data_IF_637972077205
#
_entry.id   IF_637972077205
#
_cell.length_a   1.000
_cell.length_b   1.000
_cell.length_c   1.000
_cell.angle_alpha   90.00
_cell.angle_beta   90.00
_cell.angle_gamma   90.00
#
_symmetry.space_group_name_H-M   'P 1'
#
loop_
_entity.id
_entity.type
_entity.pdbx_description
1 polymer ?
#
# COMPACT_ATOMS: atom_id res chain seq x y z
N UNK A 1 -1.10 6.96 -3.63
CA UNK A 1 -0.49 6.18 -2.22
C UNK A 1 0.88 6.31 -2.31
N UNK A 2 1.75 6.66 -2.44
CA UNK A 2 3.39 6.07 -2.15
C UNK A 2 3.56 5.22 -1.55
N UNK A 3 4.32 3.94 -2.10
CA UNK A 3 4.76 3.02 -1.70
C UNK A 3 6.31 2.78 -1.82
N UNK A 4 7.25 1.81 -0.78
CA UNK A 4 8.40 1.25 -1.26
C UNK A 4 8.32 -0.50 -1.61
N UNK A 5 9.34 -0.99 -2.81
CA UNK A 5 9.47 -2.27 -2.97
C UNK A 5 9.86 -2.86 -1.92
N UNK A 6 9.50 -3.69 -1.12
CA UNK A 6 10.11 -4.45 0.00
C UNK A 6 11.28 -5.82 -1.01
N UNK A 7 10.61 -6.16 -2.03
CA UNK A 7 11.14 -7.36 -2.39
C UNK A 7 10.76 -7.45 -4.22
N UNK A 8 11.89 -7.95 -4.74
CA UNK A 8 11.03 -9.01 -5.91
C UNK A 8 11.21 -10.06 -6.20
N UNK A 9 10.41 -11.09 -6.11
CA UNK A 9 10.56 -12.31 -6.21
C UNK A 9 10.21 -13.27 -7.48
N UNK A 10 10.98 -13.91 -8.23
CA UNK A 10 10.67 -15.05 -8.45
C UNK A 10 9.18 -15.65 -8.86
N UNK A 11 8.45 -16.02 -9.61
CA UNK A 11 7.36 -16.18 -10.00
C UNK A 11 7.04 -17.59 -11.22
N UNK A 12 5.83 -18.20 -11.25
CA UNK A 12 5.98 -18.84 -12.51
C UNK A 12 5.65 -18.55 -13.37
N UNK A 13 4.75 -17.68 -13.57
CA UNK A 13 4.81 -16.39 -14.78
C UNK A 13 5.20 -15.35 -14.94
N UNK A 14 5.53 -14.90 -13.95
CA UNK A 14 6.37 -13.52 -13.88
C UNK A 14 6.31 -13.49 -12.69
N UNK A 15 7.11 -12.49 -12.29
CA UNK A 15 7.88 -12.16 -10.64
C UNK A 15 6.65 -10.90 -10.11
N UNK A 16 6.92 -11.38 -8.86
CA UNK A 16 6.47 -10.52 -7.62
C UNK A 16 7.42 -9.43 -7.36
N UNK A 17 6.40 -8.28 -7.57
CA UNK A 17 6.73 -7.27 -6.48
C UNK A 17 5.78 -6.77 -5.40
N UNK A 18 6.89 -7.23 -4.23
CA UNK A 18 6.19 -6.95 -3.16
C UNK A 18 6.45 -5.45 -2.31
N UNK A 19 5.46 -4.90 -1.95
CA UNK A 19 5.47 -3.36 -1.43
C UNK A 19 5.09 -3.32 -0.24
N UNK A 20 5.52 -2.28 0.49
CA UNK A 20 5.07 -1.89 1.99
C UNK A 20 3.34 -1.58 1.97
N UNK A 21 2.89 -0.91 1.00
CA UNK A 21 1.66 -0.18 1.41
C UNK A 21 0.80 -1.79 1.24
N UNK A 22 -0.78 -2.34 1.46
CA UNK A 22 -1.46 -3.13 1.72
C UNK A 22 -3.00 -2.85 1.07
N UNK A 23 -3.63 -4.15 1.03
CA UNK A 23 -5.32 -3.35 0.74
C UNK A 23 -6.22 -2.72 2.03
N UNK A 24 -4.83 -3.01 3.51
CA UNK A 24 -5.38 -1.83 3.94
C UNK A 24 -5.39 -0.45 3.82
N UNK A 25 -4.60 -0.38 3.23
CA UNK A 25 -4.27 0.96 2.48
C UNK A 25 -4.97 1.87 1.45
N UNK A 26 -5.45 0.62 0.35
CA UNK A 26 -5.91 0.90 -1.01
C UNK A 26 -6.92 -0.19 -1.09
N UNK A 27 -7.95 0.01 -0.66
CA UNK A 27 -9.07 -1.64 -0.51
C UNK A 27 -9.38 -1.71 -1.94
N UNK A 28 -9.70 -0.81 -2.79
CA UNK A 28 -10.53 -1.33 -3.85
C UNK A 28 -10.29 -1.92 -5.10
N UNK A 29 -8.58 -2.32 -5.18
CA UNK A 29 -8.21 -3.14 -6.57
C UNK A 29 -8.93 -4.72 -5.76
N UNK A 30 -8.72 -4.83 -4.12
CA UNK A 30 -9.37 -6.34 -3.57
C UNK A 30 -10.58 -6.30 -3.47
N UNK A 31 -11.46 -5.04 -3.62
CA UNK A 31 -12.50 -5.23 -3.57
C UNK A 31 -13.96 -5.30 -4.69
N UNK A 32 -12.83 -4.32 -5.62
CA UNK A 32 -13.62 -4.17 -6.88
C UNK A 32 -13.11 -4.26 -8.27
N UNK A 33 -11.66 -4.98 -8.05
CA UNK A 33 -10.86 -4.88 -9.42
C UNK A 33 -10.49 -3.86 -9.94
N UNK A 34 -10.61 -2.82 -8.81
CA UNK A 34 -10.17 -1.32 -9.37
C UNK A 34 -8.84 -1.04 -9.80
N UNK A 35 -8.63 -0.57 -10.87
CA UNK A 35 -7.31 -0.07 -11.73
C UNK A 35 -6.99 1.11 -11.39
N UNK A 36 -5.19 0.59 -10.80
CA UNK A 36 -4.80 2.12 -10.62
C UNK A 36 -3.51 1.99 -11.13
N UNK A 37 -2.46 2.93 -11.34
CA UNK A 37 -1.62 3.04 -12.20
C UNK A 37 -0.27 2.92 -11.52
N UNK A 38 0.48 2.23 -11.39
CA UNK A 38 1.61 1.81 -10.78
C UNK A 38 2.71 2.16 -11.42
N UNK A 39 3.62 3.02 -11.06
CA UNK A 39 4.62 4.21 -11.26
C UNK A 39 5.67 4.38 -10.54
N UNK A 40 7.15 3.93 -11.54
CA UNK A 40 8.28 3.99 -9.94
C UNK A 40 8.58 5.28 -10.26
N UNK A 41 8.85 6.15 -9.12
CA UNK A 41 9.02 7.46 -8.66
C UNK A 41 10.65 7.94 -9.36
N UNK A 42 11.20 6.99 -10.02
CA UNK A 42 12.23 6.93 -10.61
C UNK A 42 12.28 6.18 -11.60
N UNK A 43 11.92 6.00 -12.66
CA UNK A 43 11.98 5.04 -13.61
C UNK A 43 13.08 5.04 -14.34
N UNK A 44 13.91 3.44 -14.70
CA UNK A 44 14.86 3.67 -15.68
C UNK A 44 14.47 3.59 -17.12
N UNK A 45 13.19 3.57 -17.16
CA UNK A 45 13.29 3.35 -19.33
C UNK A 45 12.72 2.20 -19.27
N UNK A 46 13.04 0.83 -18.66
CA UNK A 46 13.05 -0.53 -18.99
C UNK A 46 11.24 -0.72 -18.32
N UNK A 47 11.20 -1.96 -19.37
CA UNK A 47 9.59 -2.17 -18.66
C UNK A 47 9.69 -3.73 -17.81
N UNK A 48 9.03 -4.10 -16.74
CA UNK A 48 8.80 -5.95 -16.86
C UNK A 48 7.88 -6.11 -16.76
N UNK A 49 6.98 -7.18 -16.55
CA UNK A 49 5.88 -7.56 -16.35
C UNK A 49 5.73 -8.29 -14.98
N UNK A 50 4.88 -7.81 -14.17
CA UNK A 50 4.94 -8.44 -13.08
C UNK A 50 3.83 -8.51 -11.95
N UNK A 51 3.28 -9.33 -11.19
CA UNK A 51 2.41 -9.20 -9.98
C UNK A 51 2.44 -8.19 -8.98
N UNK A 52 1.67 -7.40 -8.60
CA UNK A 52 2.31 -6.56 -7.49
C UNK A 52 0.80 -6.87 -6.28
N UNK A 53 2.04 -6.89 -5.21
CA UNK A 53 0.99 -7.68 -4.12
C UNK A 53 1.79 -6.99 -2.83
N UNK A 54 0.89 -6.60 -1.73
CA UNK A 54 1.38 -6.20 -0.47
C UNK A 54 1.84 -7.40 0.21
N UNK A 55 1.80 -7.14 1.66
CA UNK A 55 2.44 -7.92 2.65
C UNK A 55 2.14 -8.69 3.88
N UNK A 56 0.59 -8.52 3.25
CA UNK A 56 -0.14 -8.92 4.43
C UNK A 56 -0.19 -10.66 4.24
N UNK A 57 -0.73 -11.57 4.93
CA UNK A 57 -1.17 -12.49 4.50
C UNK A 57 -1.98 -13.60 4.17
N UNK A 58 -2.57 -13.08 3.21
CA UNK A 58 -4.19 -12.83 2.74
C UNK A 58 -3.72 -12.48 1.00
N UNK A 59 -4.47 -13.46 0.18
CA UNK A 59 -4.69 -14.00 -0.96
C UNK A 59 -5.26 -12.17 -2.14
N UNK A 60 -6.11 -11.57 -1.36
CA UNK A 60 -6.53 -10.87 -1.72
C UNK A 60 -5.68 -9.60 -1.41
N UNK A 61 -4.88 -9.41 -1.03
CA UNK A 61 -3.50 -8.51 -1.07
C UNK A 61 -2.48 -7.90 -1.97
N UNK A 62 -3.52 -8.04 -3.10
CA UNK A 62 -3.10 -8.09 -3.91
C UNK A 62 -3.73 -7.00 -5.00
N UNK A 63 -2.56 -5.78 -5.69
CA UNK A 63 -2.86 -4.62 -6.49
C UNK A 63 -3.28 -4.96 -7.64
N UNK A 64 -2.64 -5.83 -8.40
CA UNK A 64 -2.52 -6.25 -9.82
C UNK A 64 -1.91 -7.47 -10.22
N UNK A 65 -2.61 -7.67 -11.28
CA UNK A 65 -1.99 -9.20 -11.75
C UNK A 65 -1.29 -9.48 -12.79
N UNK A 66 0.21 -9.80 -13.94
CA UNK A 66 0.78 -9.80 -14.97
C UNK A 66 0.43 -8.55 -15.68
N UNK A 67 1.06 -6.91 -15.05
CA UNK A 67 1.00 -6.10 -15.21
C UNK A 67 2.01 -5.63 -16.00
N UNK A 68 1.90 -5.03 -16.94
CA UNK A 68 3.51 -4.14 -17.40
C UNK A 68 3.59 -2.50 -16.78
N UNK A 69 4.87 -2.56 -16.17
CA UNK A 69 5.06 -1.33 -15.06
C UNK A 69 6.62 -1.03 -15.48
N UNK A 70 7.67 -0.12 -14.71
CA UNK A 70 8.70 -0.09 -14.98
C UNK A 70 9.85 -1.03 -14.21
N UNK A 71 10.39 -1.58 -14.84
CA UNK A 71 11.84 -2.40 -13.60
C UNK A 71 11.59 -1.46 -12.45
N UNK A 72 11.60 -2.18 -11.72
CA UNK A 72 12.04 -1.97 -10.04
C UNK A 72 12.69 -3.04 -9.41
N UNK A 73 13.49 -2.17 -8.35
CA UNK A 73 14.19 -3.15 -7.40
C UNK A 73 13.55 -3.05 -5.76
N UNK A 74 14.49 -3.68 -5.25
CA UNK A 74 14.24 -3.45 -3.33
C UNK A 74 14.70 -2.18 -3.13
N UNK A 75 14.20 -1.52 -2.17
CA UNK A 75 14.35 -0.30 -1.83
C UNK A 75 13.85 1.07 -3.01
N UNK A 76 13.16 0.69 -3.83
CA UNK A 76 12.85 1.56 -4.78
C UNK A 76 11.47 2.13 -4.43
N UNK A 77 10.66 3.85 -4.37
CA UNK A 77 9.31 4.10 -4.21
C UNK A 77 9.02 4.08 -5.54
N UNK A 78 7.73 3.94 -5.32
CA UNK A 78 6.76 3.66 -6.45
C UNK A 78 5.29 4.30 -6.15
N UNK A 79 4.33 4.66 -7.03
CA UNK A 79 3.45 5.60 -6.57
C UNK A 79 2.12 4.71 -7.49
N UNK A 80 1.05 4.20 -6.66
CA UNK A 80 -0.04 3.87 -6.61
C UNK A 80 -0.87 5.53 -7.14
N UNK A 81 -1.75 5.43 -8.70
CA UNK A 81 -1.97 6.95 -8.98
C UNK A 81 -3.24 6.65 -8.69
N UNK A 82 -4.30 8.24 -8.93
CA UNK A 82 -5.79 7.91 -8.66
C UNK A 82 -6.15 7.20 -7.46
N UNK A 83 -5.36 7.31 -6.14
CA UNK A 83 -5.59 6.79 -4.90
C UNK A 83 -6.59 7.52 -4.39
N UNK A 84 -6.99 8.93 -4.14
CA UNK A 84 -7.26 9.92 -3.54
C UNK A 84 -8.98 9.61 -3.20
N UNK A 85 -9.43 9.33 -3.85
CA UNK A 85 -10.73 9.04 -4.11
C UNK A 85 -11.13 7.91 -3.26
N UNK A 86 -11.82 7.50 -2.08
CA UNK A 86 -11.96 6.50 -1.30
C UNK A 86 -10.60 5.60 -0.70
N UNK A 87 -9.44 6.26 -0.85
CA UNK A 87 -7.93 5.96 -0.14
C UNK A 87 -8.53 5.98 1.13
N UNK A 88 -7.88 6.99 2.18
CA UNK A 88 -8.08 7.32 3.25
C UNK A 88 -9.03 7.01 4.03
N UNK A 89 -10.34 7.15 3.24
CA UNK A 89 -11.66 6.32 4.01
C UNK A 89 -12.47 5.59 3.84
N UNK A 90 -11.66 4.49 3.04
CA UNK A 90 -11.57 3.15 3.18
C UNK A 90 -10.56 2.36 3.90
N UNK A 91 -9.56 3.21 3.81
CA UNK A 91 -8.04 2.15 4.58
C UNK A 91 -8.64 2.37 6.32
N UNK A 92 -7.96 1.11 6.85
CA UNK A 92 -8.82 0.04 7.77
C UNK A 92 -7.70 -0.10 8.57
N UNK A 93 -7.54 -0.72 9.59
CA UNK A 93 -6.47 -1.47 10.25
C UNK A 93 -5.89 -2.88 10.72
N UNK A 94 -6.80 -3.37 9.21
CA UNK A 94 -6.39 -5.01 9.31
C UNK A 94 -5.16 -5.46 9.41
N UNK A 95 -5.13 -6.83 9.89
CA UNK A 95 -3.26 -7.03 10.82
C UNK A 95 -2.78 -6.13 11.47
N UNK A 96 -4.07 -5.62 12.25
CA UNK A 96 -3.41 -4.59 13.08
C UNK A 96 -2.58 -3.23 12.69
N UNK A 97 -2.09 -2.70 11.41
CA UNK A 97 -1.46 -2.35 10.45
C UNK A 97 -2.07 -0.71 11.42
N UNK A 98 -0.76 0.00 11.25
CA UNK A 98 -1.46 1.62 11.03
C UNK A 98 -1.81 2.27 9.99
N UNK A 99 -2.66 2.89 10.31
CA UNK A 99 -3.26 3.56 9.24
C UNK A 99 -2.26 5.33 8.86
N UNK A 100 -1.69 4.92 7.48
CA UNK A 100 -0.53 5.52 7.05
C UNK A 100 -1.49 7.50 6.94
N UNK A 101 -0.18 8.48 6.61
CA UNK A 101 -0.29 9.76 7.15
C UNK A 101 -0.71 10.53 6.23
N UNK A 102 -1.43 11.58 5.64
CA UNK A 102 -2.21 12.21 4.26
C UNK A 102 -0.91 13.30 4.56
N UNK A 103 -0.82 13.59 3.44
CA UNK A 103 0.20 14.91 2.39
C UNK A 103 -0.58 15.43 1.57
N UNK A 104 -0.71 16.71 1.66
CA UNK A 104 -1.13 17.40 1.33
C UNK A 104 0.09 18.30 0.08
N UNK A 105 -0.10 18.67 -1.21
CA UNK A 105 1.30 18.72 -2.03
C UNK A 105 0.88 20.07 -2.82
N UNK A 106 1.40 20.99 -2.99
CA UNK A 106 1.27 22.54 -3.77
C UNK A 106 2.70 23.25 -4.34
N UNK A 107 2.23 22.60 -5.18
CA UNK A 107 4.11 22.60 -6.06
C UNK A 107 5.37 22.01 -5.19
N UNK A 108 6.09 23.20 -4.62
CA UNK A 108 6.97 22.63 -3.99
C UNK A 108 6.61 22.25 -2.25
N UNK A 109 5.13 23.16 -1.65
CA UNK A 109 5.08 22.97 -0.84
C UNK A 109 4.60 21.58 -0.30
N UNK A 110 4.40 21.31 0.87
CA UNK A 110 4.09 20.33 1.19
C UNK A 110 3.88 20.29 2.72
N UNK A 111 2.42 19.75 3.80
CA UNK A 111 2.05 19.43 4.84
C UNK A 111 1.32 18.46 5.27
N UNK A 112 1.36 17.38 6.13
CA UNK A 112 0.70 16.78 6.84
C UNK A 112 -0.54 16.97 6.62
N UNK A 113 -1.52 16.67 6.66
CA UNK A 113 -2.68 17.07 6.42
C UNK A 113 -3.67 15.94 7.75
N UNK A 114 -3.12 14.58 7.76
CA UNK A 114 -3.81 13.96 8.50
C UNK A 114 -2.28 12.85 9.05
N UNK A 115 -2.42 12.87 10.20
CA UNK A 115 -1.26 12.06 10.96
C UNK A 115 -1.54 10.98 10.55
N UNK A 116 -0.12 9.42 11.13
CA UNK A 116 -0.41 8.41 10.85
C UNK A 116 -1.08 8.08 12.42
N UNK A 117 -2.07 6.78 12.20
CA UNK A 117 -2.81 6.37 13.60
C UNK A 117 -1.66 5.25 13.95
N UNK A 118 -0.81 5.15 15.10
CA UNK A 118 -0.13 4.06 15.34
C UNK A 118 -0.71 2.66 15.47
N UNK A 119 -0.42 1.52 15.46
CA UNK A 119 -1.53 0.34 16.51
C UNK A 119 -1.20 0.60 18.00
N UNK A 120 -0.29 1.19 18.27
CA UNK A 120 -0.78 1.25 19.89
C UNK A 120 -1.47 2.12 20.71
N UNK A 121 -2.11 3.20 19.90
CA UNK A 121 -3.21 4.19 20.04
C UNK A 121 -4.56 3.24 19.83
N UNK A 122 -4.57 2.35 18.53
CA UNK A 122 -5.77 1.76 18.50
C UNK A 122 -6.06 0.81 19.95
N UNK A 123 -5.08 -0.48 19.85
CA UNK A 123 -4.50 -1.03 20.74
C UNK A 123 -4.99 -0.24 22.73
N UNK A 124 -4.49 0.78 22.91
CA UNK A 124 -4.71 1.46 23.52
C UNK A 124 -6.33 2.39 24.18
N UNK A 125 -7.44 1.90 23.51
CA UNK A 125 -8.53 1.78 22.91
C UNK A 125 -9.10 0.30 23.69
N UNK A 126 -8.69 -0.59 23.98
CA UNK A 126 -8.73 -1.66 24.17
C UNK A 126 -9.10 -1.74 25.98
N UNK A 127 -10.04 -2.18 26.67
CA UNK A 127 -10.18 -2.57 28.07
C UNK A 127 -10.75 -3.90 27.85
N UNK A 128 -9.54 -4.12 29.31
CA UNK A 128 -9.90 -5.81 30.03
C UNK A 128 -10.82 -5.79 31.26
N UNK A 129 -12.30 -6.02 30.86
CA UNK A 129 -13.06 -6.01 31.98
C UNK A 129 -13.15 -6.42 33.18
N UNK A 130 -13.66 -5.65 34.09
CA UNK A 130 -13.55 -5.93 35.31
C UNK A 130 -13.43 -7.10 35.91
N UNK A 131 -14.79 -7.77 35.32
CA UNK A 131 -14.81 -9.41 35.41
C UNK A 131 -13.42 -10.55 35.37
N UNK A 132 -12.80 -10.03 34.28
CA UNK A 132 -11.57 -11.26 34.02
C UNK A 132 -9.98 -10.91 35.21
N UNK A 133 -10.09 -9.57 36.09
CA UNK A 133 -8.96 -9.24 36.84
C UNK A 133 -8.89 -10.63 38.05
#
# INVERSE_FOLDING_TARGET
>A
LVTKVIRVKPGASCPFVIVDAAMNDLARPALYDAWHDFVAVQPSGERMTANIVGPICESSDTFAMGRDIDVVQPGDLAVFRTAGAYGATMANTYNSRALVPEVMVDGARWAIVADRIEPATILAAERVPDWLE
#
